data_IF_289653451638
#
_entry.id   IF_289653451638
#
_cell.length_a   1.000
_cell.length_b   1.000
_cell.length_c   1.000
_cell.angle_alpha   90.00
_cell.angle_beta   90.00
_cell.angle_gamma   90.00
#
_symmetry.space_group_name_H-M   'P 1'
#
loop_
_entity.id
_entity.type
_entity.pdbx_description
1 polymer ?
#
# COMPACT_ATOMS: atom_id res chain seq x y z
N UNK A 1 -47.35 48.95 30.09
CA UNK A 1 -47.01 47.45 29.98
C UNK A 1 -46.19 47.41 28.85
N UNK A 2 -44.70 47.29 29.84
CA UNK A 2 -43.35 46.77 29.03
C UNK A 2 -43.29 45.49 29.09
N UNK A 3 -43.23 44.54 27.13
CA UNK A 3 -42.60 43.49 26.94
C UNK A 3 -41.52 43.23 26.74
N UNK A 4 -40.63 42.83 27.88
CA UNK A 4 -39.28 42.38 28.01
C UNK A 4 -39.17 41.15 27.25
N UNK A 5 -38.56 41.05 25.91
CA UNK A 5 -37.95 40.38 24.97
C UNK A 5 -36.62 39.62 25.06
N UNK A 6 -36.43 38.69 26.10
CA UNK A 6 -35.51 37.75 26.64
C UNK A 6 -34.68 37.44 25.08
N UNK A 7 -33.57 37.68 24.83
CA UNK A 7 -32.61 37.41 23.25
C UNK A 7 -32.07 36.30 24.26
N UNK A 8 -32.57 34.75 23.40
CA UNK A 8 -31.45 33.69 23.96
C UNK A 8 -30.63 33.51 22.60
N UNK A 9 -29.40 33.81 22.96
CA UNK A 9 -28.04 33.94 22.88
C UNK A 9 -27.90 32.12 22.79
N UNK A 10 -27.73 31.22 21.80
CA UNK A 10 -27.30 30.28 21.51
C UNK A 10 -25.97 30.03 20.87
N UNK A 11 -25.54 29.49 22.13
CA UNK A 11 -23.73 29.44 21.75
C UNK A 11 -23.67 27.82 21.53
N UNK A 12 -23.31 28.10 19.70
CA UNK A 12 -23.25 27.07 19.31
C UNK A 12 -21.83 26.35 19.57
N UNK A 13 -21.65 25.20 20.12
CA UNK A 13 -20.87 24.35 20.78
C UNK A 13 -20.29 23.65 19.52
N UNK A 14 -18.95 23.90 18.93
CA UNK A 14 -18.54 23.23 17.93
C UNK A 14 -17.75 21.79 18.35
N UNK A 15 -18.19 21.02 18.42
CA UNK A 15 -17.41 19.40 18.73
C UNK A 15 -16.19 19.37 17.69
N UNK A 16 -15.43 18.63 17.55
CA UNK A 16 -14.27 18.69 17.00
C UNK A 16 -14.91 17.16 16.44
N UNK A 17 -15.21 17.51 14.82
CA UNK A 17 -15.11 16.12 14.15
C UNK A 17 -14.00 15.08 13.60
N UNK A 18 -13.84 14.22 15.03
CA UNK A 18 -12.81 13.14 14.45
C UNK A 18 -12.87 12.56 13.31
N UNK A 19 -11.93 12.66 12.49
CA UNK A 19 -12.00 11.77 11.46
C UNK A 19 -11.94 10.93 11.66
N UNK A 20 -12.83 9.43 10.18
CA UNK A 20 -13.25 8.26 10.94
C UNK A 20 -11.75 7.74 10.41
N UNK A 21 -11.57 6.22 11.50
CA UNK A 21 -10.20 5.70 11.29
C UNK A 21 -10.83 4.56 10.66
N UNK A 22 -10.61 4.15 9.54
CA UNK A 22 -10.13 3.00 8.73
C UNK A 22 -9.11 2.09 9.01
N UNK A 23 -9.92 1.13 9.22
CA UNK A 23 -8.45 -0.56 9.27
C UNK A 23 -8.77 -1.73 8.16
N UNK A 24 -8.16 -1.86 7.23
CA UNK A 24 -8.16 -2.86 6.29
C UNK A 24 -6.94 -3.77 6.05
N UNK A 25 -7.28 -5.00 5.36
CA UNK A 25 -6.03 -5.87 5.29
C UNK A 25 -5.62 -5.44 3.62
N UNK A 26 -6.18 -4.07 3.31
CA UNK A 26 -5.75 -3.72 1.98
C UNK A 26 -6.28 -1.86 1.87
N UNK A 27 -5.99 -1.45 1.19
CA UNK A 27 -6.41 -0.06 0.87
C UNK A 27 -6.49 0.09 -1.07
N UNK A 28 -7.89 0.51 -1.59
CA UNK A 28 -8.24 0.58 -2.76
C UNK A 28 -8.31 2.50 -2.58
N UNK A 29 -7.58 3.08 -3.68
CA UNK A 29 -8.13 4.26 -3.77
C UNK A 29 -9.48 4.25 -4.27
N UNK A 30 -10.32 3.87 -5.26
CA UNK A 30 -10.97 3.78 -5.67
C UNK A 30 -12.49 2.67 -5.36
N UNK A 31 -13.40 2.83 -4.59
CA UNK A 31 -14.27 1.73 -4.69
C UNK A 31 -13.89 0.85 -3.37
N UNK A 32 -14.54 -0.37 -3.53
CA UNK A 32 -13.99 -1.06 -2.65
C UNK A 32 -12.71 -2.25 -2.95
N UNK A 33 -11.88 -2.92 -1.80
CA UNK A 33 -10.93 -4.11 -2.35
C UNK A 33 -11.88 -5.41 -2.88
N UNK A 34 -11.61 -5.90 -3.94
CA UNK A 34 -12.52 -6.79 -4.44
C UNK A 34 -11.67 -8.54 -3.73
N UNK A 35 -10.53 -8.56 -2.99
CA UNK A 35 -10.37 -9.42 -2.24
C UNK A 35 -10.97 -9.45 -1.11
N UNK A 36 -11.25 -10.26 -0.04
CA UNK A 36 -11.68 -10.12 1.01
C UNK A 36 -10.40 -10.74 2.10
N UNK A 37 -10.59 -10.53 3.38
CA UNK A 37 -9.59 -10.15 4.11
C UNK A 37 -8.93 -11.81 4.38
N UNK A 38 -9.63 -12.51 4.16
CA UNK A 38 -9.57 -14.09 4.15
C UNK A 38 -8.76 -14.89 2.45
N UNK A 39 -8.41 -14.12 2.07
CA UNK A 39 -8.20 -14.35 0.70
C UNK A 39 -6.80 -15.04 0.78
N UNK A 40 -6.16 -16.37 -0.10
CA UNK A 40 -5.17 -17.16 -0.29
C UNK A 40 -4.60 -16.40 -1.19
N UNK A 41 -4.51 -16.65 -2.54
CA UNK A 41 -3.75 -15.92 -3.58
C UNK A 41 -5.14 -15.27 -4.08
N UNK A 42 -4.17 -14.13 -5.05
CA UNK A 42 -5.04 -13.93 -6.17
C UNK A 42 -5.51 -14.58 -7.43
N UNK A 43 -6.81 -14.37 -8.08
CA UNK A 43 -7.58 -14.93 -8.81
C UNK A 43 -6.43 -15.51 -10.06
N UNK A 44 -5.71 -14.27 -10.54
CA UNK A 44 -4.15 -14.55 -11.75
C UNK A 44 -3.20 -15.29 -10.82
N UNK A 45 -2.80 -15.75 -9.84
CA UNK A 45 -1.93 -16.98 -9.35
C UNK A 45 -2.30 -18.33 -9.57
N UNK A 46 -1.22 -19.23 -9.38
CA UNK A 46 -1.84 -20.71 -9.41
C UNK A 46 -1.11 -21.23 -7.95
N UNK A 47 -1.98 -21.38 -7.08
CA UNK A 47 -1.11 -21.97 -6.07
C UNK A 47 -0.49 -23.62 -5.82
N UNK A 48 -1.25 -24.02 -6.75
CA UNK A 48 -0.04 -25.63 -7.21
C UNK A 48 0.90 -25.55 -8.17
N UNK A 49 1.59 -23.77 -8.21
CA UNK A 49 2.63 -23.82 -8.91
C UNK A 49 3.58 -24.29 -8.43
N UNK A 50 4.48 -25.00 -9.26
CA UNK A 50 6.32 -25.09 -8.37
C UNK A 50 6.48 -24.37 -7.87
N UNK A 51 7.55 -24.62 -6.79
CA UNK A 51 8.15 -23.45 -6.28
C UNK A 51 9.69 -23.62 -6.31
N UNK A 52 10.17 -22.89 -6.81
CA UNK A 52 11.44 -22.69 -7.19
C UNK A 52 12.15 -22.64 -8.83
N UNK A 53 13.02 -22.65 -8.79
CA UNK A 53 13.64 -22.47 -10.27
C UNK A 53 14.79 -21.41 -10.23
N UNK A 54 15.06 -21.56 -11.64
CA UNK A 54 15.97 -20.12 -11.78
C UNK A 54 15.55 -19.43 -13.49
N UNK A 55 15.24 -17.88 -12.65
CA UNK A 55 15.00 -16.97 -13.77
C UNK A 55 15.69 -16.67 -13.94
N UNK A 56 16.30 -16.47 -15.72
CA UNK A 56 17.64 -15.47 -16.06
C UNK A 56 16.69 -14.24 -16.88
N UNK A 57 16.87 -13.26 -16.69
CA UNK A 57 16.59 -11.99 -17.23
C UNK A 57 17.85 -11.20 -17.61
N UNK A 58 17.40 -10.62 -18.79
CA UNK A 58 18.66 -9.32 -19.27
C UNK A 58 18.58 -8.16 -18.57
N UNK A 59 19.70 -7.79 -18.24
CA UNK A 59 19.30 -6.37 -18.12
C UNK A 59 20.20 -5.32 -18.54
N UNK A 60 20.05 -4.11 -18.94
CA UNK A 60 20.77 -3.32 -19.87
C UNK A 60 21.69 -2.41 -18.77
N UNK A 61 22.64 -2.03 -19.08
CA UNK A 61 23.52 -1.18 -18.23
C UNK A 61 24.56 -1.70 -17.07
N UNK A 62 24.86 -1.13 -16.01
CA UNK A 62 25.65 -1.35 -15.17
C UNK A 62 25.36 -0.62 -13.98
N UNK A 63 25.73 -1.25 -12.56
CA UNK A 63 25.80 -0.69 -11.56
C UNK A 63 27.19 -0.81 -10.40
N UNK A 64 26.95 0.09 -9.59
CA UNK A 64 28.30 -0.34 -8.81
C UNK A 64 27.78 -0.22 -7.11
N UNK A 65 26.53 -0.34 -6.85
CA UNK A 65 26.17 -0.54 -5.98
C UNK A 65 24.94 -1.43 -6.09
N UNK A 66 24.62 -1.98 -4.92
CA UNK A 66 23.08 -3.05 -4.49
C UNK A 66 22.08 -1.99 -3.95
N UNK A 67 22.23 -1.03 -3.42
CA UNK A 67 20.98 -0.30 -2.55
C UNK A 67 21.13 0.59 -3.61
N UNK A 68 19.17 -0.23 -3.83
CA UNK A 68 18.12 1.07 -5.27
C UNK A 68 18.08 2.33 -4.73
N UNK A 69 18.16 2.43 -3.47
CA UNK A 69 18.16 4.16 -3.11
C UNK A 69 19.19 5.01 -3.33
N UNK A 70 19.88 4.44 -3.68
CA UNK A 70 21.65 5.73 -3.59
C UNK A 70 21.50 6.86 -4.52
N UNK A 71 21.49 7.77 -3.46
CA UNK A 71 21.94 9.47 -4.32
C UNK A 71 22.82 9.11 -4.99
N UNK A 72 23.99 8.91 -4.83
CA UNK A 72 25.38 8.78 -5.70
C UNK A 72 25.92 7.43 -6.27
N UNK A 73 26.26 7.04 -7.31
CA UNK A 73 26.35 6.31 -7.84
C UNK A 73 25.39 5.38 -8.92
N UNK A 74 25.70 4.32 -9.63
CA UNK A 74 24.60 3.94 -10.31
C UNK A 74 23.77 2.70 -9.44
N UNK A 75 22.37 3.24 -9.42
CA UNK A 75 21.59 2.34 -8.68
C UNK A 75 21.37 1.02 -9.62
N UNK A 76 21.03 -0.35 -8.84
CA UNK A 76 21.04 -1.44 -9.76
C UNK A 76 19.95 -1.52 -10.46
N UNK A 77 18.43 -0.38 -10.01
CA UNK A 77 17.22 -0.42 -10.96
C UNK A 77 17.70 0.06 -12.06
N UNK A 78 18.39 0.91 -12.67
CA UNK A 78 18.58 1.30 -14.02
C UNK A 78 17.50 2.16 -14.14
N UNK A 79 17.53 2.85 -15.26
CA UNK A 79 16.59 3.89 -16.38
C UNK A 79 15.64 3.59 -17.23
N UNK A 80 15.42 1.82 -16.91
CA UNK A 80 14.51 1.00 -17.78
C UNK A 80 13.72 -0.04 -16.93
N UNK A 81 12.76 -0.10 -17.83
CA UNK A 81 11.41 -1.03 -17.47
C UNK A 81 12.21 -2.27 -16.68
N UNK A 82 13.49 -2.96 -17.16
CA UNK A 82 13.93 -4.56 -17.70
C UNK A 82 14.70 -4.84 -15.78
N UNK A 83 15.36 -3.76 -15.43
CA UNK A 83 16.17 -3.76 -14.30
C UNK A 83 15.23 -3.92 -13.17
N UNK A 84 14.17 -3.01 -13.20
CA UNK A 84 12.89 -3.45 -12.13
C UNK A 84 12.15 -4.95 -11.78
N UNK A 85 12.53 -5.79 -12.43
CA UNK A 85 12.45 -6.91 -11.85
C UNK A 85 13.22 -8.14 -10.85
N UNK A 86 14.28 -7.43 -11.29
CA UNK A 86 15.37 -8.23 -10.16
C UNK A 86 16.07 -7.90 -8.98
N UNK A 87 15.65 -6.64 -8.56
CA UNK A 87 16.36 -6.20 -7.30
C UNK A 87 15.40 -5.72 -6.91
N UNK A 88 14.21 -5.12 -7.10
CA UNK A 88 13.01 -5.27 -6.16
C UNK A 88 12.30 -6.02 -5.50
N UNK A 89 12.55 -7.38 -6.30
CA UNK A 89 12.34 -8.86 -5.80
C UNK A 89 12.74 -9.07 -4.87
N UNK A 90 14.09 -8.44 -4.02
CA UNK A 90 14.98 -8.65 -3.13
C UNK A 90 14.50 -8.32 -1.68
N UNK A 91 13.44 -7.00 -2.22
CA UNK A 91 12.62 -6.69 -0.81
C UNK A 91 11.48 -6.27 -1.23
N UNK A 92 11.14 -7.53 -0.12
CA UNK A 92 9.27 -6.93 0.35
C UNK A 92 8.65 -6.13 0.35
N UNK A 93 7.82 -5.50 -0.02
CA UNK A 93 7.48 -4.38 -0.13
C UNK A 93 5.90 -4.59 1.34
N UNK A 94 5.74 -3.17 2.02
CA UNK A 94 4.73 -3.20 3.21
C UNK A 94 3.34 -4.02 2.33
N UNK A 95 3.24 -3.52 1.32
CA UNK A 95 1.89 -4.37 0.51
C UNK A 95 2.58 -3.93 -0.72
N UNK A 96 1.39 -5.12 -1.43
CA UNK A 96 1.46 -5.53 -2.77
C UNK A 96 0.16 -5.14 -3.77
N UNK A 97 0.61 -4.00 -4.58
CA UNK A 97 -0.40 -3.42 -5.15
C UNK A 97 -1.15 -4.77 -6.71
N UNK A 98 -2.01 -4.21 -7.42
CA UNK A 98 -2.68 -4.96 -8.31
C UNK A 98 -2.47 -3.77 -9.38
N UNK A 99 -1.37 -3.33 -9.31
CA UNK A 99 -1.16 -2.09 -10.27
C UNK A 99 -0.78 -2.44 -11.59
N UNK A 100 -0.39 -1.19 -12.32
CA UNK A 100 -0.89 -1.01 -13.90
C UNK A 100 0.45 -1.94 -14.76
N UNK A 101 1.09 -3.02 -14.27
CA UNK A 101 1.64 -4.28 -14.13
C UNK A 101 1.74 -5.90 -14.08
N UNK A 102 0.53 -5.38 -13.07
CA UNK A 102 0.20 -6.75 -13.01
C UNK A 102 -0.78 -7.05 -14.18
N UNK A 103 -0.57 -8.51 -14.52
CA UNK A 103 -1.51 -9.66 -15.75
C UNK A 103 -3.57 -9.38 -15.75
N UNK A 104 -3.45 -9.25 -14.26
CA UNK A 104 -4.80 -9.29 -14.28
C UNK A 104 -5.47 -7.64 -14.26
N UNK A 105 -4.54 -6.22 -14.04
CA UNK A 105 -5.26 -5.39 -14.86
C UNK A 105 -6.80 -5.08 -14.09
N UNK A 106 -6.77 -6.10 -13.05
CA UNK A 106 -8.62 -5.97 -12.82
C UNK A 106 -9.11 -5.04 -11.57
N UNK A 107 -8.17 -4.99 -10.90
CA UNK A 107 -8.33 -3.82 -9.51
C UNK A 107 -7.07 -2.44 -9.44
N UNK A 108 -7.43 -1.30 -10.19
CA UNK A 108 -6.72 -0.67 -10.54
C UNK A 108 -6.49 0.23 -9.00
N UNK A 109 -5.21 0.79 -8.96
CA UNK A 109 -4.95 1.35 -7.83
C UNK A 109 -5.36 0.96 -6.14
N UNK A 110 -5.76 -0.30 -6.25
CA UNK A 110 -5.61 -1.20 -4.68
C UNK A 110 -4.31 -1.55 -4.66
N UNK A 111 -3.99 -2.10 -3.14
CA UNK A 111 -3.21 -2.87 -2.56
C UNK A 111 -3.13 -3.32 -1.82
N UNK A 112 -2.63 -4.82 -1.34
CA UNK A 112 -3.03 -5.61 -0.49
C UNK A 112 -2.05 -5.99 0.65
N UNK A 113 -1.98 -5.93 1.90
CA UNK A 113 -0.99 -6.22 2.85
C UNK A 113 0.26 -7.74 2.54
N UNK A 114 1.68 -7.17 2.54
CA UNK A 114 2.51 -8.14 2.57
C UNK A 114 3.16 -8.52 3.43
N UNK A 115 4.09 -7.38 4.08
CA UNK A 115 4.89 -7.36 5.14
C UNK A 115 4.05 -6.82 6.47
N UNK A 116 2.78 -5.67 5.85
CA UNK A 116 2.27 -5.59 6.72
C UNK A 116 0.83 -6.58 6.78
N UNK A 117 0.15 -6.05 7.85
CA UNK A 117 -0.58 -7.07 8.75
C UNK A 117 -2.05 -6.91 7.53
N UNK A 118 -2.32 -5.55 8.51
CA UNK A 118 -3.02 -4.35 7.88
C UNK A 118 -2.48 -3.30 8.16
N UNK A 119 -3.85 -1.89 7.33
CA UNK A 119 -3.00 -0.44 7.43
C UNK A 119 -4.32 0.05 8.21
N UNK A 120 -3.71 1.23 8.74
CA UNK A 120 -4.73 2.12 9.11
C UNK A 120 -4.74 3.64 8.39
N UNK A 121 -6.02 3.97 8.12
CA UNK A 121 -5.38 5.33 8.13
C UNK A 121 -6.72 6.63 8.39
N UNK A 122 -6.33 7.70 8.16
CA UNK A 122 -7.92 8.90 8.51
C UNK A 122 -8.17 8.86 7.38
N UNK A 123 -9.62 9.14 7.39
CA UNK A 123 -10.54 9.30 5.72
C UNK A 123 -9.99 10.22 5.59
N UNK A 124 -9.69 11.91 5.85
CA UNK A 124 -9.08 12.66 5.24
C UNK A 124 -7.05 12.25 4.69
N UNK A 125 -6.92 10.76 5.08
CA UNK A 125 -5.70 10.70 4.42
C UNK A 125 -4.61 11.61 4.91
N UNK A 126 -4.23 11.97 5.95
CA UNK A 126 -3.69 12.61 6.57
C UNK A 126 -2.96 12.12 7.34
N UNK A 127 -2.35 11.02 7.96
CA UNK A 127 -1.75 9.27 7.80
C UNK A 127 -2.29 8.33 7.88
N UNK A 128 -0.93 7.64 7.90
CA UNK A 128 -1.19 6.26 7.81
C UNK A 128 -0.61 5.24 8.80
N UNK A 129 -0.87 3.94 9.27
CA UNK A 129 -0.37 3.11 10.10
C UNK A 129 -0.32 2.03 9.58
N UNK A 130 0.96 1.14 9.25
CA UNK A 130 1.11 0.02 9.38
C UNK A 130 1.53 -0.56 10.03
N UNK A 131 0.33 -2.10 10.42
CA UNK A 131 0.39 -3.06 11.27
C UNK A 131 1.14 -4.04 10.60
N UNK A 132 2.20 -4.58 11.65
CA UNK A 132 3.27 -5.25 10.71
C UNK A 132 2.81 -6.90 11.06
N UNK A 133 3.62 -7.78 10.42
CA UNK A 133 3.07 -9.25 10.82
C UNK A 133 4.31 -9.93 11.60
N UNK A 134 3.58 -10.38 12.84
CA UNK A 134 5.23 -10.58 13.61
C UNK A 134 5.86 -11.62 13.14
N UNK A 135 5.48 -12.19 12.36
CA UNK A 135 6.43 -13.29 11.71
C UNK A 135 7.78 -12.79 10.95
N UNK A 136 7.38 -11.17 10.25
CA UNK A 136 8.04 -10.54 9.70
C UNK A 136 9.87 -10.25 10.06
N UNK A 137 10.79 -10.68 9.23
CA UNK A 137 12.36 -10.42 10.56
C UNK A 137 12.99 -10.12 8.74
N UNK A 138 14.07 -9.34 9.20
CA UNK A 138 15.36 -9.38 8.69
C UNK A 138 16.16 -10.14 8.45
N UNK A 139 16.69 -10.91 7.49
CA UNK A 139 17.37 -11.77 7.44
C UNK A 139 19.11 -11.40 7.57
#
# INVERSE_FOLDING_TARGET
MRRLSFLILGLAVSLPSFAAITQSHGYAQFGTLKYPANFQHFDWTNPDAPKGGTLRLMASGSFDTLNPYTLKGTSPIGTGDFLQYGVNELNEPLMVGTGLYDPSGDEPASSYGLIAKSVEYAENRSWVVFNLRPEARFH
#
